data_IF_767067783539
#
_entry.id   IF_767067783539
#
_cell.length_a   1.000
_cell.length_b   1.000
_cell.length_c   1.000
_cell.angle_alpha   90.00
_cell.angle_beta   90.00
_cell.angle_gamma   90.00
#
_symmetry.space_group_name_H-M   'P 1'
#
loop_
_entity.id
_entity.type
_entity.pdbx_description
1 polymer ?
#
# COMPACT_ATOMS: atom_id res chain seq x y z
N UNK A 1 8.35 3.37 -2.96
CA UNK A 1 7.66 2.82 -3.63
C UNK A 1 8.15 4.07 -4.80
N UNK A 2 8.98 3.27 -5.93
CA UNK A 2 9.43 4.07 -6.84
C UNK A 2 8.93 3.69 -8.23
N UNK A 3 8.26 4.65 -9.10
CA UNK A 3 7.34 4.29 -10.51
C UNK A 3 8.29 5.67 -10.99
N UNK A 4 8.87 5.50 -12.56
CA UNK A 4 8.93 6.01 -13.45
C UNK A 4 8.25 5.82 -15.37
N UNK A 5 6.69 6.70 -15.00
CA UNK A 5 5.93 6.85 -16.45
C UNK A 5 6.50 8.00 -16.74
N UNK A 6 6.58 8.02 -18.34
CA UNK A 6 6.87 9.15 -19.30
C UNK A 6 6.10 10.36 -18.70
N UNK A 7 6.58 11.85 -18.04
CA UNK A 7 5.76 12.51 -17.68
C UNK A 7 5.33 13.09 -16.42
N UNK A 8 5.47 11.25 -15.36
CA UNK A 8 5.70 11.52 -14.22
C UNK A 8 6.53 10.76 -13.44
N UNK A 9 7.17 11.43 -12.44
CA UNK A 9 8.31 10.94 -11.17
C UNK A 9 7.29 10.88 -9.65
N UNK A 10 7.23 9.09 -9.71
CA UNK A 10 6.88 9.78 -8.41
C UNK A 10 7.90 9.07 -7.06
N UNK A 11 7.86 9.17 -5.90
CA UNK A 11 8.52 8.83 -4.70
C UNK A 11 7.75 8.40 -3.85
N UNK A 12 7.48 7.74 -3.00
CA UNK A 12 6.70 7.38 -2.03
C UNK A 12 7.36 6.06 -1.17
N UNK A 13 7.06 6.76 0.29
CA UNK A 13 7.15 5.86 1.00
C UNK A 13 5.78 5.43 2.35
N UNK A 14 6.06 3.90 2.45
CA UNK A 14 5.08 3.32 3.07
C UNK A 14 5.49 2.80 4.33
N UNK A 15 4.60 2.94 5.60
CA UNK A 15 4.52 2.47 6.60
C UNK A 15 3.14 1.96 6.64
N UNK A 16 3.98 0.67 7.37
CA UNK A 16 2.68 -0.39 7.38
C UNK A 16 2.27 -1.18 8.76
N UNK A 17 1.43 -0.68 9.68
CA UNK A 17 1.26 -1.40 11.10
C UNK A 17 0.31 -2.18 11.21
N UNK A 18 -0.16 -3.64 11.86
CA UNK A 18 -1.49 -4.34 12.15
C UNK A 18 -1.13 -5.62 12.25
N UNK A 19 -1.71 -6.87 12.12
CA UNK A 19 -2.02 -8.29 12.09
C UNK A 19 -2.42 -8.84 11.44
N UNK A 20 -1.37 -9.71 10.91
CA UNK A 20 -1.32 -10.45 9.73
C UNK A 20 -2.29 -12.07 10.47
N UNK A 21 -2.51 -12.91 9.68
CA UNK A 21 -2.92 -14.20 10.29
C UNK A 21 -2.64 -15.33 9.15
N UNK A 22 -1.90 -16.20 9.25
CA UNK A 22 -1.16 -17.06 8.22
C UNK A 22 -1.57 -18.27 8.61
N UNK A 23 -2.07 -19.59 7.81
CA UNK A 23 -2.51 -20.62 8.39
C UNK A 23 -1.16 -21.46 8.38
N UNK A 24 -0.80 -22.49 9.12
CA UNK A 24 0.41 -23.53 9.31
C UNK A 24 0.21 -24.11 8.17
N UNK A 25 -1.33 -24.88 7.95
CA UNK A 25 -1.21 -25.79 7.25
C UNK A 25 -1.18 -25.62 5.44
N UNK A 26 -2.06 -24.58 5.55
CA UNK A 26 -2.28 -24.02 3.84
C UNK A 26 -1.07 -22.94 3.39
N UNK A 27 -0.18 -22.70 4.30
CA UNK A 27 0.78 -21.48 4.48
C UNK A 27 -0.41 -20.30 4.14
N UNK A 28 -1.67 -20.18 3.50
CA UNK A 28 -2.17 -18.87 2.91
C UNK A 28 -2.37 -18.11 3.94
N UNK A 29 -2.83 -16.64 4.23
CA UNK A 29 -3.18 -15.39 4.76
C UNK A 29 -4.90 -16.22 5.10
N UNK A 30 -5.36 -15.62 5.90
CA UNK A 30 -6.56 -16.18 6.71
C UNK A 30 -6.86 -15.40 6.66
N UNK A 31 -6.67 -13.97 7.12
CA UNK A 31 -7.20 -12.83 7.65
C UNK A 31 -5.76 -11.53 7.97
N UNK A 32 -6.55 -10.31 7.68
CA UNK A 32 -5.37 -9.41 8.18
C UNK A 32 -6.45 -7.78 7.99
N UNK A 33 -6.18 -7.41 9.32
CA UNK A 33 -6.10 -6.08 9.55
C UNK A 33 -5.05 -5.44 9.74
N UNK A 34 -4.63 -4.13 8.09
CA UNK A 34 -3.81 -3.32 8.81
C UNK A 34 -3.74 -1.90 8.42
N UNK A 35 -3.27 -1.11 8.95
CA UNK A 35 -3.48 0.61 8.53
C UNK A 35 -1.82 0.73 7.91
N UNK A 36 -1.91 1.67 6.74
CA UNK A 36 -0.91 1.93 5.98
C UNK A 36 -0.89 3.34 6.07
N UNK A 37 0.18 3.94 6.26
CA UNK A 37 0.16 5.55 6.16
C UNK A 37 1.52 5.54 5.10
N UNK A 38 0.73 6.75 4.03
CA UNK A 38 1.96 7.13 2.49
C UNK A 38 2.11 8.37 2.69
N UNK A 39 3.09 8.34 2.67
CA UNK A 39 3.72 9.61 2.32
C UNK A 39 4.61 10.02 0.45
N UNK A 40 3.69 10.67 -0.39
CA UNK A 40 4.02 10.09 -1.72
C UNK A 40 4.65 11.59 -1.89
N UNK A 41 5.83 11.95 -2.92
CA UNK A 41 6.17 13.27 -3.78
C UNK A 41 5.65 12.69 -5.36
N UNK A 42 4.89 13.66 -5.76
CA UNK A 42 4.45 13.66 -7.02
C UNK A 42 4.80 14.93 -8.37
N UNK A 43 5.43 14.43 -8.86
CA UNK A 43 6.06 15.44 -10.42
C UNK A 43 5.35 14.99 -11.18
N UNK A 44 4.76 15.74 -11.89
CA UNK A 44 4.25 15.76 -13.22
C UNK A 44 4.58 17.03 -14.47
N UNK A 45 5.59 16.14 -15.77
CA UNK A 45 6.06 17.39 -16.52
C UNK A 45 4.96 18.69 -16.28
N UNK A 46 5.93 20.08 -16.08
CA UNK A 46 5.61 21.52 -16.20
C UNK A 46 4.73 21.53 -15.20
N UNK A 47 5.11 20.97 -13.75
CA UNK A 47 4.44 21.04 -12.61
C UNK A 47 5.70 21.01 -11.15
N UNK A 48 5.10 21.94 -10.18
CA UNK A 48 5.95 21.84 -9.31
C UNK A 48 5.50 20.38 -8.40
N UNK A 49 6.68 19.31 -7.93
CA UNK A 49 6.15 18.22 -7.37
C UNK A 49 5.64 18.63 -5.75
N UNK A 50 4.30 17.76 -5.61
CA UNK A 50 3.79 17.75 -4.91
C UNK A 50 3.75 16.60 -3.77
N UNK A 51 3.05 17.08 -2.07
CA UNK A 51 3.41 16.08 -1.35
C UNK A 51 2.17 15.64 -0.84
N UNK A 52 1.80 14.11 -0.28
CA UNK A 52 0.37 13.93 -0.09
C UNK A 52 0.87 12.74 1.00
N UNK A 53 -0.38 12.68 1.95
CA UNK A 53 -0.09 12.02 3.15
C UNK A 53 -1.54 11.35 2.98
N UNK A 54 -1.48 10.01 2.98
CA UNK A 54 -2.39 9.24 3.11
C UNK A 54 -2.51 8.06 4.22
N UNK A 55 -3.64 8.31 4.55
CA UNK A 55 -3.99 7.06 5.25
C UNK A 55 -4.78 6.63 4.52
N UNK A 56 -4.82 4.55 4.40
CA UNK A 56 -5.38 3.56 3.59
C UNK A 56 -5.34 2.63 4.94
N UNK A 57 -6.76 1.89 5.20
CA UNK A 57 -6.83 0.72 6.00
C UNK A 57 -7.68 -0.50 5.08
N UNK A 58 -7.11 -1.42 5.47
CA UNK A 58 -6.68 -2.79 4.72
C UNK A 58 -7.37 -3.44 5.47
N UNK A 59 -8.30 -4.32 4.16
CA UNK A 59 -9.21 -6.02 5.56
C UNK A 59 -9.12 -6.96 4.39
N UNK A 60 -8.42 -7.65 4.85
CA UNK A 60 -8.72 -8.80 3.94
C UNK A 60 -9.10 -10.44 4.82
N UNK A 61 -9.67 -11.17 4.28
CA UNK A 61 -10.87 -12.28 4.72
C UNK A 61 -10.36 -13.49 3.75
N UNK A 62 -10.30 -14.33 3.86
CA UNK A 62 -9.78 -15.40 2.90
C UNK A 62 -11.35 -16.11 2.48
N UNK A 63 -11.59 -16.19 1.02
CA UNK A 63 -12.32 -16.62 0.53
C UNK A 63 -13.11 -18.29 1.09
N UNK A 64 -13.98 -18.68 1.75
CA UNK A 64 -14.20 -19.28 1.77
C UNK A 64 -14.66 -20.47 0.59
N UNK A 65 -14.33 -21.63 -0.06
CA UNK A 65 -15.29 -22.11 -1.26
C UNK A 65 -16.24 -22.66 -1.27
N UNK A 66 -17.65 -22.30 -1.26
CA UNK A 66 -18.56 -23.22 -0.83
C UNK A 66 -18.67 -24.09 -1.76
#
# INVERSE_FOLDING_TARGET
METSVPGMDLKGRSHYWGYIWISLETRLMEHAEMTENVVMNIQFEGQQAQWFDTLREIRVDKLESR
#
